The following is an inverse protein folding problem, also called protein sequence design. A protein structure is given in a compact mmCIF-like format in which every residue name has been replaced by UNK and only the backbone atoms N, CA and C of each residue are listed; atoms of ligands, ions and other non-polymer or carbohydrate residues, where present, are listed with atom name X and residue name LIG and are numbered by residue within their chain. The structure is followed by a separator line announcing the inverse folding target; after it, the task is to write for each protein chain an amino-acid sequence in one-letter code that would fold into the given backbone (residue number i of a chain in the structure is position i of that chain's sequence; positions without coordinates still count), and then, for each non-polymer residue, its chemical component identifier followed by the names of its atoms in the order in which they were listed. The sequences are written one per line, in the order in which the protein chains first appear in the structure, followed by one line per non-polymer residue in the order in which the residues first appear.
data_IF_757285574997
#
_entry.id   IF_757285574997
#
_cell.length_a   1.000
_cell.length_b   1.000
_cell.length_c   1.000
_cell.angle_alpha   90.00
_cell.angle_beta   90.00
_cell.angle_gamma   90.00
#
_symmetry.space_group_name_H-M   'P 1'
#
loop_
_entity.id
_entity.type
_entity.pdbx_description
1 polymer ?
#
# COMPACT_ATOMS: atom_id res chain seq x y z
N UNK A 1 22.42 64.90 -6.99
CA UNK A 1 21.71 63.83 -5.71
C UNK A 1 21.12 62.69 -6.22
N UNK A 2 22.78 61.27 -6.46
CA UNK A 2 22.71 60.62 -5.47
C UNK A 2 22.09 59.59 -6.14
N UNK A 3 22.09 57.87 -5.96
CA UNK A 3 23.25 57.56 -5.21
C UNK A 3 23.51 56.52 -6.22
N UNK A 4 25.07 56.02 -6.59
CA UNK A 4 25.33 55.12 -6.80
C UNK A 4 25.43 53.60 -6.05
N UNK A 5 25.20 52.42 -6.24
CA UNK A 5 25.40 51.65 -5.63
C UNK A 5 26.83 50.49 -5.59
N UNK A 6 27.40 50.74 -5.09
CA UNK A 6 29.21 49.66 -4.78
C UNK A 6 28.77 48.21 -4.52
N UNK A 7 29.21 47.27 -5.29
CA UNK A 7 28.86 45.82 -5.80
C UNK A 7 30.50 45.47 -4.40
N UNK A 8 30.17 45.17 -2.73
CA UNK A 8 31.36 45.11 -2.23
C UNK A 8 31.27 43.56 -2.48
N UNK A 9 32.16 42.74 -2.95
CA UNK A 9 33.25 41.65 -3.46
C UNK A 9 34.11 41.28 -1.93
N UNK A 10 32.94 39.98 -0.94
CA UNK A 10 33.88 39.84 0.12
C UNK A 10 34.24 38.04 -0.52
N UNK A 11 35.45 37.96 -0.75
CA UNK A 11 36.51 36.98 -0.70
C UNK A 11 37.10 36.39 0.51
N UNK A 12 36.75 35.07 1.08
CA UNK A 12 37.35 34.62 2.09
C UNK A 12 37.85 33.48 2.14
N UNK A 13 38.99 33.13 2.66
CA UNK A 13 39.77 31.58 2.02
C UNK A 13 39.58 30.57 3.21
N UNK A 14 39.04 29.72 3.87
CA UNK A 14 39.18 28.58 4.09
C UNK A 14 39.17 27.16 3.38
N UNK A 15 40.34 26.04 3.64
CA UNK A 15 41.38 26.55 4.38
C UNK A 15 41.13 25.07 5.48
N UNK A 16 41.17 23.65 5.18
CA UNK A 16 41.53 22.87 6.26
C UNK A 16 40.73 21.64 6.27
N UNK A 17 41.21 20.62 5.60
CA UNK A 17 41.14 19.06 5.91
C UNK A 17 40.41 18.68 7.53
N UNK A 18 39.68 17.32 6.85
CA UNK A 18 39.77 16.62 7.67
C UNK A 18 38.26 15.05 7.52
N UNK A 19 38.32 14.18 6.46
CA UNK A 19 38.90 12.83 7.63
C UNK A 19 38.19 12.50 8.83
N UNK A 20 36.64 11.63 8.18
CA UNK A 20 35.96 11.43 9.19
C UNK A 20 35.01 10.04 8.30
N UNK A 21 35.60 9.04 8.51
CA UNK A 21 34.36 7.96 8.87
C UNK A 21 33.15 7.75 8.24
N UNK A 22 33.11 6.82 7.39
CA UNK A 22 31.93 5.83 6.89
C UNK A 22 31.29 6.28 7.89
N UNK A 23 29.86 6.39 7.74
CA UNK A 23 28.82 5.38 8.19
C UNK A 23 28.10 4.29 7.52
N UNK A 24 28.01 3.01 7.30
CA UNK A 24 26.57 2.82 7.41
C UNK A 24 25.87 2.34 5.94
N UNK A 25 25.84 1.43 5.18
CA UNK A 25 25.03 0.17 5.07
C UNK A 25 23.69 0.63 4.89
N UNK A 26 23.00 1.51 4.15
CA UNK A 26 21.76 1.82 4.35
C UNK A 26 20.66 0.54 4.09
N UNK A 27 19.96 0.19 4.97
CA UNK A 27 19.19 -1.36 5.11
C UNK A 27 17.52 -0.96 4.86
N UNK A 28 17.42 -0.01 4.42
CA UNK A 28 16.22 0.45 3.76
C UNK A 28 15.08 -0.34 2.70
N UNK A 29 15.62 -1.02 2.46
CA UNK A 29 15.17 -1.87 0.88
C UNK A 29 15.28 -3.66 1.29
N UNK A 30 14.96 -3.64 2.08
CA UNK A 30 14.52 -4.78 2.58
C UNK A 30 13.00 -5.63 1.73
N UNK A 31 13.04 -6.57 0.35
CA UNK A 31 11.77 -6.80 -0.20
C UNK A 31 11.70 -7.78 0.92
N UNK A 32 9.98 -7.01 1.56
CA UNK A 32 8.69 -7.83 1.86
C UNK A 32 8.39 -8.58 0.82
N UNK A 33 8.79 -9.61 -0.22
CA UNK A 33 8.03 -10.21 -0.61
C UNK A 33 7.41 -11.62 0.60
N UNK A 34 7.31 -11.53 1.61
CA UNK A 34 6.40 -12.48 2.23
C UNK A 34 5.41 -13.03 2.16
N UNK A 35 5.66 -14.35 1.66
CA UNK A 35 4.56 -15.59 1.49
C UNK A 35 3.63 -14.87 2.26
N UNK A 36 2.08 -15.17 1.94
CA UNK A 36 0.91 -14.97 2.55
C UNK A 36 0.76 -16.12 3.63
N UNK A 37 1.13 -16.16 5.06
CA UNK A 37 0.44 -16.77 6.26
C UNK A 37 -0.65 -17.83 5.80
N UNK A 38 0.10 -19.25 5.53
CA UNK A 38 -0.49 -20.39 5.26
C UNK A 38 -1.82 -20.51 6.42
N UNK A 39 -1.84 -20.29 7.83
CA UNK A 39 -2.76 -20.66 8.84
C UNK A 39 -3.40 -19.29 9.12
N UNK A 40 -4.09 -18.96 8.88
CA UNK A 40 -4.65 -17.81 9.07
C UNK A 40 -6.33 -18.12 8.44
N UNK A 41 -6.71 -18.44 9.81
CA UNK A 41 -8.21 -18.74 9.72
C UNK A 41 -8.61 -17.66 8.92
N UNK A 42 -9.43 -17.62 7.97
CA UNK A 42 -9.40 -16.08 7.09
C UNK A 42 -10.75 -15.50 7.76
N UNK A 43 -10.56 -15.02 9.01
CA UNK A 43 -11.65 -13.91 9.90
C UNK A 43 -11.50 -13.22 8.86
N UNK A 44 -12.41 -13.15 7.76
CA UNK A 44 -12.90 -11.76 7.18
C UNK A 44 -13.87 -11.14 8.00
N UNK A 45 -13.02 -9.84 8.35
CA UNK A 45 -13.90 -8.93 9.03
C UNK A 45 -14.86 -8.04 8.57
N UNK A 46 -16.26 -8.08 8.58
CA UNK A 46 -17.07 -7.54 7.99
C UNK A 46 -16.61 -5.85 8.30
N UNK A 47 -16.73 -5.14 7.18
CA UNK A 47 -16.30 -3.85 7.20
C UNK A 47 -17.45 -3.09 7.40
N UNK A 48 -17.65 -2.24 8.21
CA UNK A 48 -18.56 -0.77 8.72
C UNK A 48 -18.44 0.17 7.86
N UNK A 49 -18.08 0.29 7.03
CA UNK A 49 -18.27 1.48 5.76
C UNK A 49 -19.20 0.99 4.47
N UNK A 50 -19.14 1.57 3.51
CA UNK A 50 -20.03 1.73 2.58
C UNK A 50 -18.30 1.09 1.42
N UNK A 51 -17.44 1.28 1.36
CA UNK A 51 -16.61 1.01 0.40
C UNK A 51 -15.96 -0.64 0.81
N UNK A 52 -16.04 -0.86 1.83
CA UNK A 52 -15.52 -2.00 2.35
C UNK A 52 -16.46 -3.26 2.07
N UNK A 53 -15.52 -4.17 1.31
CA UNK A 53 -16.44 -5.58 0.87
C UNK A 53 -16.61 -6.42 1.74
N UNK A 54 -17.88 -6.65 1.72
CA UNK A 54 -18.20 -8.33 2.98
C UNK A 54 -18.21 -9.37 2.31
N UNK A 55 -17.44 -10.28 2.66
CA UNK A 55 -17.52 -11.41 1.84
C UNK A 55 -19.02 -12.68 2.28
N UNK A 56 -19.58 -11.84 3.76
CA UNK A 56 -21.14 -12.63 3.88
C UNK A 56 -21.97 -11.53 3.49
N UNK A 57 -21.75 -10.63 2.40
CA UNK A 57 -23.05 -9.79 2.60
C UNK A 57 -23.20 -10.10 0.75
N UNK A 58 -24.78 -10.12 0.52
CA UNK A 58 -25.35 -10.80 -0.39
C UNK A 58 -25.09 -9.84 -1.76
N UNK A 59 -24.34 -8.19 -1.41
CA UNK A 59 -23.93 -7.40 -2.74
C UNK A 59 -22.92 -7.70 -2.67
N UNK A 60 -21.54 -8.76 -2.01
CA UNK A 60 -20.52 -8.72 -2.47
C UNK A 60 -19.88 -9.05 -3.86
N UNK A 61 -20.89 -9.80 -4.78
CA UNK A 61 -20.81 -10.54 -5.97
C UNK A 61 -21.04 -9.18 -6.90
N UNK A 62 -22.14 -8.19 -6.70
CA UNK A 62 -22.91 -6.89 -6.93
C UNK A 62 -21.61 -6.12 -6.98
N UNK A 63 -21.05 -6.23 -6.03
CA UNK A 63 -19.71 -4.96 -6.22
C UNK A 63 -18.67 -5.40 -6.72
N UNK A 64 -18.17 -5.98 -6.72
CA UNK A 64 -17.23 -6.91 -7.75
C UNK A 64 -17.21 -6.61 -8.91
N UNK A 65 -18.73 -6.95 -9.25
CA UNK A 65 -18.93 -6.38 -11.15
C UNK A 65 -19.10 -5.13 -11.02
N UNK A 66 -19.52 -4.61 -10.16
CA UNK A 66 -19.83 -3.19 -10.56
C UNK A 66 -18.31 -2.33 -10.77
N UNK A 67 -17.63 -2.94 -9.74
CA UNK A 67 -15.83 -2.31 -9.96
C UNK A 67 -15.18 -2.71 -11.36
N UNK A 68 -15.57 -3.81 -11.71
CA UNK A 68 -15.04 -4.49 -13.24
C UNK A 68 -15.52 -3.39 -13.89
N UNK A 69 -17.19 -3.40 -14.22
CA UNK A 69 -17.74 -2.79 -15.16
C UNK A 69 -17.18 -0.87 -15.27
N UNK A 70 -17.03 -0.65 -14.15
CA UNK A 70 -16.22 0.86 -13.99
C UNK A 70 -14.83 0.69 -14.36
N UNK A 71 -14.17 -0.16 -14.20
CA UNK A 71 -13.08 -0.64 -14.66
C UNK A 71 -12.84 -0.56 -16.19
N UNK A 72 -13.17 -1.63 -16.80
CA UNK A 72 -13.12 -1.57 -18.22
C UNK A 72 -14.06 -0.38 -18.90
N UNK A 73 -14.67 0.43 -18.35
CA UNK A 73 -14.97 1.42 -18.71
C UNK A 73 -14.45 3.06 -18.84
N UNK A 74 -12.95 2.89 -18.58
CA UNK A 74 -12.22 3.58 -17.87
C UNK A 74 -10.87 3.23 -19.69
N UNK A 75 -10.44 4.97 -20.40
CA UNK A 75 -10.08 5.39 -21.10
C UNK A 75 -8.57 4.73 -21.03
N UNK A 76 -8.59 3.58 -22.32
CA UNK A 76 -7.03 2.51 -22.19
C UNK A 76 -7.40 1.73 -20.92
N UNK A 77 -8.22 1.28 -20.53
CA UNK A 77 -8.24 -0.01 -19.96
C UNK A 77 -7.81 -0.70 -20.29
N UNK A 78 -6.73 -1.41 -19.73
CA UNK A 78 -5.77 -2.87 -19.63
C UNK A 78 -6.35 -3.71 -18.86
N UNK A 79 -6.56 -4.81 -19.08
CA UNK A 79 -6.92 -6.15 -18.35
C UNK A 79 -5.96 -6.22 -17.17
N UNK A 80 -4.94 -5.47 -16.47
CA UNK A 80 -4.22 -5.10 -15.51
C UNK A 80 -4.38 -3.98 -14.73
N UNK A 81 -4.29 -4.10 -13.68
CA UNK A 81 -4.71 -2.94 -12.20
C UNK A 81 -4.12 -3.37 -11.51
N UNK A 82 -3.71 -2.43 -9.92
CA UNK A 82 -3.35 -2.64 -8.92
C UNK A 82 -3.80 -2.92 -7.84
N UNK A 83 -3.24 -4.17 -7.03
CA UNK A 83 -3.92 -4.43 -5.97
C UNK A 83 -2.69 -3.86 -4.87
N UNK A 84 -3.27 -2.80 -4.01
CA UNK A 84 -2.63 -2.14 -2.66
C UNK A 84 -2.30 -2.98 -1.43
N UNK A 85 -1.86 -3.74 -0.51
CA UNK A 85 -1.64 -4.20 0.01
C UNK A 85 -1.10 -3.35 1.60
N UNK A 86 -1.87 -3.27 2.75
CA UNK A 86 -1.20 -2.62 3.81
C UNK A 86 -1.53 -3.75 4.88
N UNK A 87 -0.17 -3.66 5.79
CA UNK A 87 0.20 -4.44 6.60
C UNK A 87 0.73 -3.98 8.04
N UNK A 88 -0.35 -4.69 8.72
CA UNK A 88 -0.09 -4.16 9.78
C UNK A 88 0.79 -5.04 10.82
N UNK A 89 0.89 -6.13 10.58
CA UNK A 89 2.02 -7.00 11.91
C UNK A 89 2.63 -6.38 12.39
N UNK A 90 3.75 -5.30 12.15
CA UNK A 90 4.46 -4.22 13.05
C UNK A 90 3.78 -3.76 13.73
N UNK A 91 2.56 -3.38 13.67
CA UNK A 91 1.67 -2.22 14.32
C UNK A 91 1.11 -3.12 15.67
N UNK A 92 0.49 -4.30 15.07
CA UNK A 92 0.20 -6.04 16.27
C UNK A 92 1.39 -5.84 17.14
N UNK A 93 2.66 -6.08 16.48
CA UNK A 93 4.04 -6.35 17.38
C UNK A 93 4.40 -5.79 18.21
N UNK A 94 3.71 -4.06 17.74
CA UNK A 94 3.60 -3.35 18.56
C UNK A 94 3.23 -2.77 19.66
N UNK A 95 2.12 -3.71 20.06
CA UNK A 95 0.84 -3.76 20.78
C UNK A 95 0.82 -4.53 21.53
N UNK A 96 1.41 -6.07 21.24
CA UNK A 96 1.81 -6.99 22.11
C UNK A 96 0.66 -7.91 22.44
N UNK A 97 0.67 -7.92 23.62
CA UNK A 97 -0.67 -8.41 24.62
C UNK A 97 -1.84 -7.87 24.45
N UNK A 98 -1.77 -6.12 24.30
CA UNK A 98 -2.63 -5.37 23.92
C UNK A 98 -3.31 -5.52 23.13
N UNK A 99 -2.86 -5.89 21.83
CA UNK A 99 -3.48 -6.45 20.46
C UNK A 99 -5.00 -6.43 20.46
N UNK A 100 -5.04 -7.98 21.24
CA UNK A 100 -6.66 -8.66 21.27
C UNK A 100 -7.68 -7.20 21.48
N UNK A 101 -7.30 -6.43 22.47
CA UNK A 101 -8.02 -5.77 22.98
C UNK A 101 -8.29 -3.98 22.15
N UNK A 102 -7.57 -3.97 21.56
CA UNK A 102 -7.10 -3.16 20.64
C UNK A 102 -7.57 -3.02 19.09
N UNK A 103 -7.45 -4.27 18.50
CA UNK A 103 -7.50 -5.01 17.32
C UNK A 103 -9.02 -4.13 16.23
N UNK A 104 -9.97 -4.30 16.65
CA UNK A 104 -11.25 -3.75 16.60
C UNK A 104 -11.34 -2.20 16.51
N UNK A 105 -10.58 -1.26 17.44
CA UNK A 105 -10.06 0.21 17.11
C UNK A 105 -9.35 0.36 16.36
N UNK A 106 -8.31 -0.89 16.25
CA UNK A 106 -7.22 -0.15 14.82
C UNK A 106 -7.97 -0.36 13.73
N UNK A 107 -9.07 -1.58 13.15
CA UNK A 107 -9.57 -1.65 12.13
C UNK A 107 -10.04 -0.49 11.77
N UNK A 108 -11.37 -0.37 12.79
CA UNK A 108 -12.10 0.98 12.29
C UNK A 108 -11.68 2.32 12.44
N UNK A 109 -10.47 2.31 12.52
CA UNK A 109 -9.49 3.88 12.58
C UNK A 109 -9.04 3.39 11.03
N UNK A 110 -8.69 1.91 10.68
CA UNK A 110 -7.98 2.08 9.18
C UNK A 110 -9.30 1.70 8.19
N UNK A 111 -10.40 1.53 8.39
CA UNK A 111 -11.52 1.63 7.54
C UNK A 111 -11.88 2.96 7.38
N UNK A 112 -12.19 3.84 8.26
CA UNK A 112 -12.62 5.48 8.42
C UNK A 112 -11.21 6.00 7.50
N UNK A 113 -10.04 5.46 7.70
CA UNK A 113 -9.12 6.33 7.23
C UNK A 113 -9.05 5.96 5.37
N UNK A 114 -9.56 4.62 5.22
CA UNK A 114 -9.56 4.39 3.64
C UNK A 114 -11.48 4.70 3.38
N UNK A 115 -11.86 5.11 4.09
CA UNK A 115 -12.98 5.33 3.58
C UNK A 115 -12.91 7.36 2.77
N UNK A 116 -12.25 7.86 3.91
CA UNK A 116 -11.95 9.23 3.40
C UNK A 116 -11.06 9.66 2.17
N UNK A 117 -10.19 8.68 2.05
CA UNK A 117 -9.08 8.34 1.20
C UNK A 117 -9.19 7.62 -0.44
N UNK A 118 -10.01 6.72 -0.07
CA UNK A 118 -10.06 6.32 -1.06
C UNK A 118 -11.56 6.88 -2.53
N UNK A 119 -11.62 6.48 -3.87
CA UNK A 119 -12.23 7.18 -4.70
C UNK A 119 -13.75 6.35 -4.68
N UNK A 120 -14.60 6.84 -5.34
CA UNK A 120 -16.20 6.50 -5.23
C UNK A 120 -16.19 5.18 -5.53
N UNK A 121 -15.42 4.32 -6.24
CA UNK A 121 -15.49 3.28 -7.04
C UNK A 121 -14.53 2.64 -7.00
N UNK A 122 -13.72 2.65 -5.41
CA UNK A 122 -12.28 2.36 -4.96
C UNK A 122 -12.86 1.27 -4.13
N UNK A 123 -12.27 0.09 -3.84
CA UNK A 123 -13.09 -1.07 -2.46
C UNK A 123 -11.33 -1.16 -1.81
N UNK A 124 -12.31 -2.00 -0.75
CA UNK A 124 -11.02 -2.63 0.20
C UNK A 124 -11.70 -3.52 0.85
N UNK A 125 -10.54 -4.89 1.35
CA UNK A 125 -10.96 -6.22 1.98
C UNK A 125 -10.47 -6.38 2.80
N UNK A 126 -10.82 -6.80 4.19
CA UNK A 126 -10.00 -6.79 5.32
C UNK A 126 -9.82 -8.52 5.10
N UNK A 127 -8.76 -8.84 5.29
CA UNK A 127 -8.31 -10.40 4.79
C UNK A 127 -8.82 -11.00 6.10
N UNK A 128 -7.55 -10.02 6.87
CA UNK A 128 -7.39 -10.49 8.20
C UNK A 128 -7.13 -9.47 9.11
N UNK A 129 -6.94 -9.46 10.46
CA UNK A 129 -6.69 -8.39 11.84
C UNK A 129 -5.30 -7.48 10.93
N UNK A 130 -4.49 -8.10 10.27
CA UNK A 130 -3.58 -7.80 10.03
C UNK A 130 -3.43 -7.07 8.55
N UNK A 131 -4.07 -7.99 7.83
CA UNK A 131 -3.68 -7.53 6.32
C UNK A 131 -5.15 -6.73 5.63
N UNK A 132 -4.97 -5.59 4.67
CA UNK A 132 -5.98 -4.85 4.23
C UNK A 132 -5.16 -4.96 2.67
N UNK A 133 -6.38 -5.04 1.80
CA UNK A 133 -6.47 -5.20 0.73
C UNK A 133 -7.41 -4.05 0.19
N UNK A 134 -7.11 -3.35 -0.93
CA UNK A 134 -7.32 -2.07 -1.64
C UNK A 134 -7.28 -2.51 -3.22
N UNK A 135 -8.38 -2.60 -3.87
CA UNK A 135 -8.46 -2.30 -5.39
C UNK A 135 -8.79 -1.02 -5.90
N UNK A 136 -7.69 -0.09 -6.17
CA UNK A 136 -8.18 1.18 -6.77
C UNK A 136 -8.29 0.82 -8.14
N UNK A 137 -9.02 1.94 -8.56
CA UNK A 137 -10.06 2.10 -9.56
C UNK A 137 -9.27 3.42 -10.33
N UNK A 138 -8.25 2.82 -11.74
CA UNK A 138 -7.39 3.23 -13.03
C UNK A 138 -6.19 4.29 -11.97
N UNK A 139 -5.65 4.85 -12.91
CA UNK A 139 -4.41 5.85 -12.30
C UNK A 139 -3.17 5.01 -12.52
N UNK A 140 -2.04 5.73 -12.72
CA UNK A 140 -1.11 4.82 -12.91
C UNK A 140 -0.05 4.02 -11.55
N UNK A 141 0.82 3.19 -11.88
CA UNK A 141 1.39 2.31 -10.77
C UNK A 141 2.10 3.36 -9.86
N UNK A 142 2.25 4.85 -10.62
CA UNK A 142 3.45 5.87 -9.18
C UNK A 142 2.15 6.60 -8.59
N UNK A 143 1.47 6.73 -9.21
CA UNK A 143 0.50 7.80 -8.41
C UNK A 143 -0.58 6.75 -7.35
N UNK A 144 -0.86 5.17 -7.73
CA UNK A 144 -1.09 4.42 -6.93
C UNK A 144 -0.29 4.11 -5.71
N UNK A 145 1.48 3.53 -6.04
CA UNK A 145 2.15 3.46 -5.02
C UNK A 145 2.39 4.76 -3.94
N UNK A 146 2.23 6.54 -4.72
CA UNK A 146 2.13 7.52 -3.73
C UNK A 146 1.02 7.44 -2.89
N UNK A 147 -0.08 7.08 -3.74
CA UNK A 147 -1.42 7.33 -2.64
C UNK A 147 -1.52 5.81 -1.75
N UNK A 148 -1.09 5.28 -1.85
CA UNK A 148 -1.02 3.90 -0.66
C UNK A 148 0.09 4.33 0.28
N UNK A 149 1.45 4.62 -0.41
CA UNK A 149 2.26 5.45 1.40
C UNK A 149 1.79 6.46 2.24
N UNK A 150 1.49 7.25 1.08
CA UNK A 150 0.56 8.33 2.12
C UNK A 150 -0.66 8.02 3.21
N UNK A 151 -1.50 7.13 2.72
CA UNK A 151 -2.20 6.00 3.62
C UNK A 151 -1.65 5.72 4.59
N UNK A 152 -0.51 4.96 4.06
CA UNK A 152 -0.13 3.60 4.92
C UNK A 152 1.12 4.95 6.10
N UNK A 153 1.48 6.27 5.91
CA UNK A 153 2.03 6.97 6.61
C UNK A 153 0.89 7.24 7.73
N UNK A 154 -0.42 8.03 6.93
CA UNK A 154 -1.49 8.25 7.78
C UNK A 154 -1.67 7.19 8.27
N UNK A 155 -2.03 6.27 8.24
CA UNK A 155 -2.22 5.18 9.36
C UNK A 155 -1.38 4.57 10.42
N UNK A 156 -0.52 4.70 10.01
CA UNK A 156 1.05 4.59 11.24
C UNK A 156 0.99 6.16 11.86
N UNK A 157 1.12 7.27 11.91
CA UNK A 157 0.44 8.36 12.72
C UNK A 157 -0.47 8.46 13.53
N UNK A 158 -1.95 7.91 12.98
CA UNK A 158 -3.07 7.62 13.56
C UNK A 158 -2.83 6.75 14.67
N UNK A 159 -2.29 5.41 14.89
CA UNK A 159 -2.29 4.32 15.68
C UNK A 159 -0.55 4.08 16.75
N UNK A 160 0.35 4.65 16.04
CA UNK A 160 1.84 4.79 16.87
C UNK A 160 1.94 6.17 17.00
N UNK A 161 0.95 7.26 16.58
CA UNK A 161 1.83 8.84 16.86
C UNK A 161 2.80 8.76 16.46
N UNK A 162 3.82 9.93 16.97
CA UNK A 162 5.37 10.21 16.22
C UNK A 162 6.13 9.67 17.35
N UNK A 163 5.76 7.87 17.05
CA UNK A 163 7.05 7.79 17.51
C UNK A 163 8.20 7.23 17.26
N UNK A 164 9.57 7.54 17.89
CA UNK A 164 10.61 7.27 17.18
C UNK A 164 11.00 5.48 17.55
N UNK A 165 11.13 4.87 16.22
CA UNK A 165 11.22 3.42 16.24
C UNK A 165 11.08 2.75 15.11
N UNK A 166 10.20 3.52 13.88
CA UNK A 166 10.17 3.14 12.45
C UNK A 166 9.26 1.99 12.69
N UNK A 167 8.52 1.86 13.46
CA UNK A 167 7.35 1.46 12.93
C UNK A 167 5.94 1.85 12.26
N UNK A 168 5.78 0.97 11.22
CA UNK A 168 5.17 1.69 9.87
C UNK A 168 4.35 0.66 9.43
N UNK A 169 3.38 0.78 8.96
CA UNK A 169 1.68 0.07 8.40
C UNK A 169 2.76 -0.25 6.96
N UNK A 170 3.03 -1.53 7.15
CA UNK A 170 3.38 -2.07 5.84
C UNK A 170 2.62 -1.55 4.69
N UNK A 171 3.31 -1.11 3.11
CA UNK A 171 2.75 -1.13 2.27
C UNK A 171 3.66 -1.82 0.84
N UNK A 172 2.42 -2.31 -0.02
CA UNK A 172 3.05 -2.80 -0.62
C UNK A 172 2.24 -2.83 -2.38
N UNK A 173 2.24 -3.18 -3.82
CA UNK A 173 1.29 -2.69 -4.76
C UNK A 173 1.74 -4.21 -5.57
N UNK A 174 0.82 -4.82 -5.83
CA UNK A 174 0.77 -5.99 -6.60
C UNK A 174 -0.15 -5.62 -8.24
N UNK A 175 0.64 -5.91 -9.17
CA UNK A 175 -0.52 -6.50 -10.34
C UNK A 175 -1.40 -7.30 -10.46
N UNK A 176 -2.54 -7.14 -11.00
CA UNK A 176 -3.45 -7.88 -10.71
C UNK A 176 -4.23 -8.07 -12.07
N UNK A 177 -4.55 -8.90 -12.86
CA UNK A 177 -5.45 -9.12 -13.61
C UNK A 177 -6.97 -8.73 -13.13
N UNK A 178 -7.78 -7.89 -13.45
CA UNK A 178 -8.94 -7.47 -13.20
C UNK A 178 -10.21 -8.06 -14.55
N UNK A 179 -9.79 -8.82 -15.57
CA UNK A 179 -10.56 -9.61 -16.14
C UNK A 179 -10.88 -10.91 -15.55
N UNK A 180 -9.71 -11.68 -14.32
CA UNK A 180 -10.08 -12.51 -13.83
C UNK A 180 -11.42 -12.60 -13.11
N UNK A 181 -11.53 -11.12 -11.88
CA UNK A 181 -12.38 -11.02 -11.94
C UNK A 181 -14.32 -11.35 -12.73
N UNK A 182 -14.22 -11.38 -13.54
CA UNK A 182 -15.24 -11.95 -14.10
C UNK A 182 -16.32 -13.24 -13.60
N UNK A 183 -15.51 -14.08 -12.90
CA UNK A 183 -16.08 -15.39 -12.62
C UNK A 183 -16.03 -15.33 -11.17
N UNK A 184 -15.94 -14.54 -10.19
CA UNK A 184 -16.30 -14.17 -9.08
C UNK A 184 -17.28 -14.22 -8.73
N UNK A 185 -18.15 -15.56 -8.04
CA UNK A 185 -18.86 -15.24 -7.56
C UNK A 185 -19.00 -15.57 -5.78
N UNK A 186 -17.89 -16.08 -5.38
CA UNK A 186 -17.62 -15.89 -3.92
C UNK A 186 -16.36 -15.75 -3.41
N UNK A 187 -16.46 -14.81 -2.42
CA UNK A 187 -15.12 -14.20 -1.46
C UNK A 187 -14.11 -15.02 -1.87
N UNK A 188 -13.56 -16.77 -1.50
CA UNK A 188 -12.86 -17.35 -1.71
C UNK A 188 -12.42 -17.23 -2.89
N UNK A 189 -13.50 -17.29 -4.11
CA UNK A 189 -12.77 -17.31 -5.48
C UNK A 189 -12.27 -15.73 -5.85
N UNK A 190 -12.23 -14.74 -4.88
CA UNK A 190 -11.50 -13.70 -4.61
C UNK A 190 -10.08 -13.90 -4.53
N UNK A 191 -10.02 -14.42 -3.42
CA UNK A 191 -8.94 -14.53 -2.90
C UNK A 191 -8.33 -15.64 -3.63
N UNK A 192 -8.44 -16.65 -3.94
CA UNK A 192 -7.44 -17.44 -4.93
C UNK A 192 -6.70 -16.56 -6.07
N UNK A 193 -7.72 -15.80 -6.96
CA UNK A 193 -7.56 -15.41 -8.01
C UNK A 193 -6.47 -14.01 -7.58
N UNK A 194 -6.74 -13.38 -6.03
CA UNK A 194 -5.94 -12.74 -5.75
C UNK A 194 -4.58 -13.11 -4.98
N UNK A 195 -4.58 -14.16 -4.89
CA UNK A 195 -3.46 -15.15 -3.80
C UNK A 195 -2.61 -15.72 -4.99
N UNK A 196 -3.36 -16.06 -6.04
CA UNK A 196 -2.42 -16.95 -6.84
C UNK A 196 -1.88 -16.18 -8.01
N UNK A 197 -1.59 -15.05 -7.73
CA UNK A 197 -1.21 -13.50 -8.87
C UNK A 197 0.54 -13.92 -8.08
N UNK A 198 1.22 -14.65 -8.55
CA UNK A 198 2.86 -14.29 -8.95
C UNK A 198 2.96 -12.73 -9.21
N UNK A 199 3.63 -12.31 -8.62
CA UNK A 199 4.11 -11.13 -8.76
C UNK A 199 4.49 -11.48 -10.59
N UNK A 200 4.24 -9.98 -11.60
CA UNK A 200 4.86 -10.51 -12.59
C UNK A 200 6.50 -10.07 -12.54
N UNK A 201 7.39 -11.08 -12.93
CA UNK A 201 9.08 -10.31 -12.75
C UNK A 201 8.90 -9.14 -12.98
N UNK A 202 9.88 -8.74 -12.27
CA UNK A 202 9.80 -7.27 -11.81
C UNK A 202 10.67 -7.33 -13.41
N UNK A 203 10.58 -6.32 -14.14
CA UNK A 203 11.16 -5.96 -15.72
C UNK A 203 12.66 -5.60 -15.25
N UNK A 204 12.82 -5.61 -14.33
CA UNK A 204 14.81 -5.01 -14.03
C UNK A 204 15.10 -6.28 -14.18
N UNK A 205 14.81 -7.38 -13.79
CA UNK A 205 15.54 -9.12 -14.57
C UNK A 205 15.36 -9.32 -16.03
N UNK A 206 15.03 -8.06 -16.56
CA UNK A 206 15.38 -8.74 -18.14
C UNK A 206 16.72 -8.16 -18.79
N UNK A 207 17.91 -7.56 -17.55
CA UNK A 207 19.11 -7.43 -17.89
C UNK A 207 19.93 -8.55 -17.55
N UNK A 208 20.87 -9.00 -18.89
CA UNK A 208 22.00 -9.89 -18.40
C UNK A 208 21.48 -11.65 -18.83
N UNK A 209 20.47 -11.61 -20.13
CA UNK A 209 20.89 -12.83 -21.01
C UNK A 209 22.29 -12.65 -22.14
N UNK A 210 23.48 -13.24 -21.69
CA UNK A 210 24.58 -12.53 -22.69
C UNK A 210 24.38 -13.42 -24.35
N UNK A 211 24.42 -12.64 -24.94
CA UNK A 211 23.72 -13.22 -26.38
C UNK A 211 25.12 -14.23 -26.82
N UNK A 212 24.41 -15.33 -27.31
CA UNK A 212 25.34 -16.20 -28.05
C UNK A 212 25.22 -15.93 -29.01
#
# INVERSE_FOLDING_TARGET
MAVENEAMTIKGPMGGSRGGASPADDPAHGAFVREAPADASLRLYPPRTAKGLDPRHHAFTERIHDFRRAWLAQPGARPVGYLQILDLDQVRRHFGRRWDGLCDRVLQLVETTLESRLGPQDLYLVMSERLVWVLALGGERREIEVKGRLMASELTRLLCGALPGGIAVGFSTRLVNFEALADVDDPLGLLRRLAGLDPPPDPSTREDAPAA
#
